data_IF_564245636187
#
_entry.id   IF_564245636187
#
_cell.length_a   1.000
_cell.length_b   1.000
_cell.length_c   1.000
_cell.angle_alpha   90.00
_cell.angle_beta   90.00
_cell.angle_gamma   90.00
#
_symmetry.space_group_name_H-M   'P 1'
#
loop_
_entity.id
_entity.type
_entity.pdbx_description
1 polymer ?
#
# COMPACT_ATOMS: atom_id res chain seq x y z
N UNK A 1 18.92 -22.26 22.71
CA UNK A 1 20.29 -21.52 23.47
C UNK A 1 20.63 -20.89 23.18
N UNK A 2 20.39 -19.24 23.11
CA UNK A 2 21.13 -18.25 22.80
C UNK A 2 21.99 -17.57 23.36
N UNK A 3 23.53 -17.56 22.58
CA UNK A 3 24.28 -17.20 22.89
C UNK A 3 25.08 -15.84 22.06
N UNK A 4 24.32 -14.49 22.93
CA UNK A 4 25.02 -13.71 22.08
C UNK A 4 24.92 -12.51 23.35
N UNK A 5 25.79 -12.08 23.41
CA UNK A 5 26.22 -10.79 24.87
C UNK A 5 26.02 -9.50 24.38
N UNK A 6 25.19 -8.92 23.89
CA UNK A 6 24.83 -7.71 23.04
C UNK A 6 23.07 -7.08 23.11
N UNK A 7 23.34 -6.18 23.82
CA UNK A 7 22.33 -5.29 24.20
C UNK A 7 20.95 -5.56 23.43
N UNK A 8 20.86 -5.44 21.67
CA UNK A 8 19.80 -5.08 20.53
C UNK A 8 20.49 -6.59 19.83
N UNK A 9 18.68 -6.87 19.88
CA UNK A 9 18.24 -7.94 19.30
C UNK A 9 18.13 -7.80 17.89
N UNK A 10 18.91 -8.42 16.90
CA UNK A 10 18.54 -8.29 15.46
C UNK A 10 17.86 -9.11 14.79
N UNK A 11 16.80 -8.50 13.52
CA UNK A 11 16.00 -9.57 12.96
C UNK A 11 16.50 -11.35 13.12
N UNK A 12 18.04 -11.71 12.47
CA UNK A 12 18.56 -12.80 12.72
C UNK A 12 18.27 -13.22 13.70
N UNK A 13 18.67 -12.61 14.95
CA UNK A 13 18.14 -13.69 16.59
C UNK A 13 17.65 -14.44 17.06
N UNK A 14 15.97 -14.17 15.70
CA UNK A 14 15.06 -15.04 16.06
C UNK A 14 14.59 -16.34 14.60
N UNK A 15 14.84 -17.45 15.79
CA UNK A 15 14.69 -18.75 14.47
C UNK A 15 13.54 -18.80 14.93
N UNK A 16 13.48 -18.70 13.42
CA UNK A 16 11.55 -18.24 12.69
C UNK A 16 10.59 -17.54 12.95
N UNK A 17 10.69 -16.21 12.28
CA UNK A 17 9.44 -15.93 12.30
C UNK A 17 9.63 -14.82 10.87
N UNK A 18 8.95 -16.09 10.03
CA UNK A 18 8.04 -15.80 9.17
C UNK A 18 6.89 -15.56 9.57
N UNK A 19 6.71 -14.65 9.92
CA UNK A 19 4.67 -13.82 9.68
C UNK A 19 4.99 -13.51 8.49
N UNK A 20 3.58 -14.22 7.90
CA UNK A 20 3.81 -13.73 7.01
C UNK A 20 3.37 -11.73 7.06
N UNK A 21 4.30 -11.30 6.29
CA UNK A 21 4.19 -9.86 5.43
C UNK A 21 3.25 -9.99 4.88
N UNK A 22 1.88 -9.17 5.11
CA UNK A 22 0.34 -9.14 4.67
C UNK A 22 0.50 -9.42 3.36
N UNK A 23 0.05 -10.67 3.28
CA UNK A 23 0.94 -11.55 1.66
C UNK A 23 -0.04 -10.44 0.42
N UNK A 24 0.89 -9.48 0.23
CA UNK A 24 0.33 -8.17 -0.46
C UNK A 24 -0.52 -9.63 -1.28
N UNK A 25 -2.04 -9.08 -1.02
CA UNK A 25 -3.04 -10.00 -2.01
C UNK A 25 -2.97 -9.90 -3.41
N UNK A 26 -2.41 -10.61 -3.88
CA UNK A 26 -1.66 -10.44 -5.37
C UNK A 26 -0.73 -11.31 -5.91
N UNK A 27 -0.90 -12.00 -6.45
CA UNK A 27 0.38 -13.00 -7.69
C UNK A 27 1.43 -12.38 -8.61
N UNK A 28 0.45 -11.13 -8.82
CA UNK A 28 1.10 -10.19 -9.49
C UNK A 28 0.94 -8.75 -9.16
N UNK A 29 2.26 -8.45 -9.99
CA UNK A 29 3.17 -6.40 -9.50
C UNK A 29 1.41 -5.51 -9.92
N UNK A 30 0.63 -6.18 -11.15
CA UNK A 30 -0.61 -5.42 -11.08
C UNK A 30 -1.18 -5.13 -9.54
N UNK A 31 -1.62 -6.43 -8.85
CA UNK A 31 -2.38 -6.13 -8.01
C UNK A 31 -2.14 -5.42 -6.62
N UNK A 32 -0.43 -6.32 -6.55
CA UNK A 32 0.58 -5.15 -5.40
C UNK A 32 0.35 -3.71 -5.59
N UNK A 33 0.28 -3.16 -7.03
CA UNK A 33 0.66 -1.98 -7.33
C UNK A 33 -0.47 -0.93 -7.21
N UNK A 34 -1.98 -1.68 -7.61
CA UNK A 34 -3.42 -1.49 -7.40
C UNK A 34 -3.60 -1.13 -5.70
N UNK A 35 -3.41 -1.67 -5.48
CA UNK A 35 -3.50 -1.71 -3.37
C UNK A 35 -2.65 -0.86 -3.20
N UNK A 36 -1.05 -0.71 -3.77
CA UNK A 36 -0.57 0.36 -3.09
C UNK A 36 -0.81 1.82 -3.19
N UNK A 37 -1.59 1.95 -4.77
CA UNK A 37 -2.36 3.31 -5.30
C UNK A 37 -3.33 3.81 -4.29
N UNK A 38 -4.08 2.67 -4.33
CA UNK A 38 -5.57 2.89 -3.85
C UNK A 38 -5.18 3.27 -2.41
N UNK A 39 -4.13 3.02 -1.43
CA UNK A 39 -3.75 3.41 -0.15
C UNK A 39 -3.37 4.34 -0.09
N UNK A 40 -2.46 4.99 -1.30
CA UNK A 40 -1.88 6.58 -1.04
C UNK A 40 -2.78 7.63 -1.42
N UNK A 41 -3.79 6.93 -2.20
CA UNK A 41 -4.69 8.09 -2.60
C UNK A 41 -5.77 8.12 -1.91
N UNK A 42 -6.04 7.51 -0.79
CA UNK A 42 -6.94 7.70 0.23
C UNK A 42 -5.96 8.49 1.53
N UNK A 43 -4.74 7.67 1.82
CA UNK A 43 -4.10 8.38 2.64
C UNK A 43 -3.87 10.20 2.59
N UNK A 44 -3.96 10.58 0.99
CA UNK A 44 -3.74 11.35 0.24
C UNK A 44 -4.68 12.19 0.34
N UNK A 45 -6.50 11.56 0.19
CA UNK A 45 -7.47 12.75 0.24
C UNK A 45 -7.45 12.46 -1.09
N UNK A 46 -7.59 11.59 -1.96
CA UNK A 46 -7.47 11.72 -3.51
C UNK A 46 -6.77 12.85 -4.25
N UNK A 47 -5.88 13.74 -3.38
CA UNK A 47 -5.26 14.67 -3.74
C UNK A 47 -4.11 13.91 -4.69
N UNK A 48 -4.38 13.96 -5.93
CA UNK A 48 -3.50 13.78 -7.76
C UNK A 48 -2.24 14.01 -7.36
N UNK A 49 -1.94 15.17 -7.20
CA UNK A 49 -0.72 15.84 -7.24
C UNK A 49 0.05 15.78 -6.01
N UNK A 50 -0.34 14.93 -4.97
CA UNK A 50 0.29 14.63 -3.77
C UNK A 50 0.38 13.56 -4.13
N UNK A 51 -0.36 12.54 -3.96
CA UNK A 51 -0.10 10.94 -4.24
C UNK A 51 0.88 10.73 -5.56
N UNK A 52 0.55 11.39 -6.28
CA UNK A 52 1.61 11.12 -7.81
C UNK A 52 3.00 11.52 -6.87
N UNK A 53 3.02 12.22 -6.07
CA UNK A 53 4.78 12.91 -5.74
C UNK A 53 5.38 11.73 -4.55
N UNK A 54 4.10 11.50 -4.01
CA UNK A 54 4.73 10.01 -2.97
C UNK A 54 4.69 9.38 -3.28
N UNK A 55 3.83 8.39 -5.21
CA UNK A 55 4.11 7.17 -5.53
C UNK A 55 5.38 7.33 -6.36
N UNK A 56 5.78 8.59 -7.17
CA UNK A 56 7.45 8.70 -7.59
C UNK A 56 6.59 8.63 -8.72
N UNK A 57 5.56 9.08 -9.61
CA UNK A 57 5.29 8.73 -10.62
C UNK A 57 4.58 10.17 -11.31
N UNK A 58 4.38 10.21 -12.52
CA UNK A 58 3.73 11.84 -12.90
C UNK A 58 2.63 11.42 -12.77
N UNK A 59 1.32 12.61 -12.37
CA UNK A 59 -0.07 13.00 -12.42
C UNK A 59 -0.86 12.14 -13.57
N UNK A 60 -0.19 12.07 -15.27
CA UNK A 60 -0.87 11.59 -16.02
C UNK A 60 -1.11 9.49 -15.97
N UNK A 61 0.29 9.58 -15.70
CA UNK A 61 0.53 8.28 -15.14
C UNK A 61 -0.52 7.44 -14.24
N UNK A 62 -0.43 8.27 -13.18
CA UNK A 62 -1.06 8.29 -12.01
C UNK A 62 -2.64 7.97 -12.18
N UNK A 63 -3.14 8.64 -13.15
CA UNK A 63 -4.73 9.01 -13.80
C UNK A 63 -5.10 7.71 -14.55
N UNK A 64 -3.92 7.23 -15.22
CA UNK A 64 -4.46 6.11 -16.45
C UNK A 64 -4.35 4.99 -15.58
N UNK A 65 -3.77 4.86 -14.64
CA UNK A 65 -3.39 3.94 -13.46
C UNK A 65 -4.87 3.41 -12.81
N UNK A 66 -5.28 4.37 -12.81
CA UNK A 66 -6.59 4.79 -11.69
C UNK A 66 -7.82 4.41 -12.78
N UNK A 67 -7.61 4.80 -13.79
CA UNK A 67 -9.28 4.42 -14.95
C UNK A 67 -8.87 3.31 -15.27
N UNK A 68 -7.53 2.60 -15.31
CA UNK A 68 -6.64 1.17 -15.97
C UNK A 68 -7.54 0.34 -14.47
N UNK A 69 -7.46 0.48 -13.20
CA UNK A 69 -7.67 -0.02 -12.09
C UNK A 69 -9.11 -0.02 -11.43
N UNK A 70 -9.87 1.09 -11.99
CA UNK A 70 -11.20 1.45 -11.72
C UNK A 70 -11.21 1.62 -10.17
N UNK A 71 -10.17 2.64 -9.69
CA UNK A 71 -10.00 3.16 -8.38
C UNK A 71 -11.11 4.24 -8.01
N UNK A 72 -12.36 4.13 -7.09
CA UNK A 72 -12.90 5.15 -6.51
C UNK A 72 -12.43 5.45 -5.30
N UNK A 73 -12.97 6.79 -4.75
CA UNK A 73 -13.42 6.88 -3.72
C UNK A 73 -14.38 6.89 -2.83
N UNK A 74 -14.43 5.86 -2.04
CA UNK A 74 -15.35 5.45 -0.76
C UNK A 74 -16.38 6.67 -0.35
N UNK A 75 -16.18 8.31 -0.86
CA UNK A 75 -16.93 9.24 -0.30
C UNK A 75 -18.10 9.87 -1.52
N UNK A 76 -18.23 8.57 -2.58
CA UNK A 76 -19.57 8.56 -3.72
C UNK A 76 -20.45 7.55 -3.42
N UNK A 77 -20.98 7.53 -2.39
CA UNK A 77 -21.99 5.94 -1.92
C UNK A 77 -22.06 5.67 -0.86
N UNK A 78 -22.65 6.97 -0.20
CA UNK A 78 -23.71 7.42 1.26
C UNK A 78 -25.07 8.01 0.07
N UNK A 79 -25.82 7.06 -0.56
CA UNK A 79 -26.60 7.68 -0.55
C UNK A 79 -27.66 8.25 0.69
N UNK A 80 -27.73 9.11 0.93
CA UNK A 80 -28.93 9.94 2.20
C UNK A 80 -29.69 9.07 2.63
N UNK A 81 -30.20 8.44 3.94
CA UNK A 81 -31.34 7.26 4.09
C UNK A 81 -32.88 8.61 3.56
N UNK A 82 -33.47 8.71 3.07
CA UNK A 82 -35.08 8.89 3.02
C UNK A 82 -35.91 7.86 2.40
#
# INVERSE_FOLDING_TARGET
MLINREPELQPEDFPFQASPVMAAEGRRLEDIEKVHIERVLTESGWNLSRSARVLGIDRTTLYNKIKRYNLRGEDAGTPARD
#
